data_IF_247707571790
#
_entry.id   IF_247707571790
#
_cell.length_a   1.000
_cell.length_b   1.000
_cell.length_c   1.000
_cell.angle_alpha   90.00
_cell.angle_beta   90.00
_cell.angle_gamma   90.00
#
_symmetry.space_group_name_H-M   'P 1'
#
loop_
_entity.id
_entity.type
_entity.pdbx_description
1 polymer ?
#
# COMPACT_ATOMS: atom_id res chain seq x y z
N UNK A 1 36.96 -12.69 -24.46
CA UNK A 1 36.78 -11.13 -24.82
C UNK A 1 35.29 -11.26 -23.66
N UNK A 2 35.55 -10.94 -22.74
CA UNK A 2 34.32 -10.79 -21.59
C UNK A 2 34.48 -9.07 -20.73
N UNK A 3 33.12 -8.74 -21.30
CA UNK A 3 32.82 -7.46 -21.08
C UNK A 3 31.79 -7.22 -20.49
N UNK A 4 32.60 -6.76 -19.32
CA UNK A 4 32.19 -6.61 -17.49
C UNK A 4 31.54 -5.31 -18.21
N UNK A 5 30.29 -5.50 -18.35
CA UNK A 5 29.38 -4.55 -18.01
C UNK A 5 29.29 -3.80 -16.59
N UNK A 6 30.09 -3.17 -16.06
CA UNK A 6 30.26 -2.60 -14.85
C UNK A 6 29.46 -1.59 -14.55
N UNK A 7 28.05 -1.83 -14.44
CA UNK A 7 27.04 -0.80 -13.90
C UNK A 7 27.12 -0.12 -12.74
N UNK A 8 27.66 0.85 -12.45
CA UNK A 8 27.64 1.45 -11.47
C UNK A 8 26.58 2.20 -11.11
N UNK A 9 25.70 1.54 -10.49
CA UNK A 9 24.26 2.16 -9.85
C UNK A 9 24.43 3.30 -9.48
N UNK A 10 24.70 3.81 -9.41
CA UNK A 10 24.34 5.06 -8.60
C UNK A 10 22.88 4.30 -7.55
N UNK A 11 23.05 4.02 -6.64
CA UNK A 11 22.23 3.85 -5.85
C UNK A 11 21.39 4.83 -4.82
N UNK A 12 20.53 5.46 -5.04
CA UNK A 12 20.11 6.17 -4.31
C UNK A 12 20.17 5.78 -3.32
N UNK A 13 20.58 7.04 -1.71
CA UNK A 13 20.58 6.36 -0.71
C UNK A 13 18.55 6.34 -0.36
N UNK A 14 18.41 4.99 0.42
CA UNK A 14 16.97 4.93 0.47
C UNK A 14 16.39 5.58 1.44
N UNK A 15 15.92 6.86 1.29
CA UNK A 15 15.59 7.95 2.77
C UNK A 15 14.67 7.51 3.48
N UNK A 16 13.94 7.84 4.42
CA UNK A 16 12.88 7.77 5.29
C UNK A 16 11.59 7.54 4.93
N UNK A 17 10.58 6.84 4.83
CA UNK A 17 9.03 6.19 4.94
C UNK A 17 8.81 7.61 5.15
N UNK A 18 7.72 8.19 4.33
CA UNK A 18 7.16 9.29 4.39
C UNK A 18 5.55 8.70 4.44
N UNK A 19 4.48 8.92 5.36
CA UNK A 19 2.92 8.70 4.94
C UNK A 19 2.55 9.79 5.09
N UNK A 20 1.72 10.12 4.14
CA UNK A 20 0.55 11.20 3.65
C UNK A 20 -0.62 10.50 3.56
N UNK A 21 -1.83 11.91 4.10
CA UNK A 21 -3.15 11.62 3.01
C UNK A 21 -2.78 11.53 1.61
N UNK A 22 -4.17 10.63 1.15
CA UNK A 22 -4.05 11.00 -0.33
C UNK A 22 -4.87 11.81 -0.77
N UNK A 23 -4.13 13.06 -1.96
CA UNK A 23 -4.54 14.20 -2.09
C UNK A 23 -5.73 13.85 -3.50
N UNK A 24 -6.21 14.63 -3.54
CA UNK A 24 -7.49 14.62 -5.12
C UNK A 24 -7.28 14.16 -6.07
N UNK A 25 -5.49 14.51 -6.37
CA UNK A 25 -5.11 14.35 -7.61
C UNK A 25 -3.95 12.55 -8.13
N UNK A 26 -4.28 12.41 -6.94
CA UNK A 26 -3.60 10.69 -6.08
C UNK A 26 -3.95 9.54 -6.15
N UNK A 27 -5.72 9.54 -6.39
CA UNK A 27 -6.31 8.66 -6.53
C UNK A 27 -6.00 7.19 -7.57
N UNK A 28 -5.54 8.13 -8.62
CA UNK A 28 -4.81 7.44 -9.46
C UNK A 28 -3.76 6.12 -8.72
N UNK A 29 -2.50 6.95 -8.46
CA UNK A 29 -1.90 6.22 -7.88
C UNK A 29 -2.20 4.88 -7.22
N UNK A 30 -3.11 5.06 -5.92
CA UNK A 30 -3.98 4.12 -5.56
C UNK A 30 -4.60 3.24 -6.23
N UNK A 31 -5.20 3.24 -7.33
CA UNK A 31 -5.77 2.45 -8.36
C UNK A 31 -4.65 1.64 -9.36
N UNK A 32 -3.46 2.02 -9.61
CA UNK A 32 -2.11 1.53 -9.76
C UNK A 32 -1.95 0.39 -8.55
N UNK A 33 -1.94 0.79 -7.81
CA UNK A 33 -1.11 -0.04 -6.52
C UNK A 33 -1.98 -0.85 -6.09
N UNK A 34 -3.56 -0.79 -6.16
CA UNK A 34 -4.33 -1.61 -5.98
C UNK A 34 -4.00 -2.61 -6.20
N UNK A 35 -4.38 -2.62 -7.81
CA UNK A 35 -3.90 -3.95 -9.14
C UNK A 35 -2.89 -4.57 -8.37
N UNK A 36 -1.64 -3.99 -8.31
CA UNK A 36 -0.48 -4.95 -7.68
C UNK A 36 -0.92 -5.31 -5.99
N UNK A 37 -1.71 -4.91 -5.60
CA UNK A 37 -2.15 -5.75 -4.13
C UNK A 37 -2.86 -6.63 -4.66
N UNK A 38 -4.43 -6.70 -5.63
CA UNK A 38 -4.82 -7.79 -5.88
C UNK A 38 -4.60 -8.98 -6.71
N UNK A 39 -3.63 -8.64 -7.28
CA UNK A 39 -2.51 -9.29 -8.08
C UNK A 39 -1.69 -10.31 -6.59
N UNK A 40 -0.87 -9.27 -6.00
CA UNK A 40 -0.26 -10.29 -4.94
C UNK A 40 -1.08 -11.25 -3.50
N UNK A 41 -2.30 -10.14 -3.56
CA UNK A 41 -3.57 -11.26 -2.82
C UNK A 41 -3.79 -12.46 -3.35
N UNK A 42 -4.11 -12.61 -4.89
CA UNK A 42 -4.36 -13.27 -6.06
C UNK A 42 -3.97 -14.53 -5.89
N UNK A 43 -3.14 -14.83 -5.27
CA UNK A 43 -2.13 -16.22 -5.28
C UNK A 43 -2.71 -17.01 -4.08
N UNK A 44 -3.08 -16.17 -2.75
CA UNK A 44 -3.96 -16.69 -1.99
C UNK A 44 -5.23 -16.85 -1.99
N UNK A 45 -5.98 -16.07 -2.28
CA UNK A 45 -7.52 -16.44 -2.52
C UNK A 45 -8.44 -16.70 -4.10
N UNK A 46 -7.23 -17.45 -4.55
CA UNK A 46 -7.52 -17.96 -6.47
C UNK A 46 -8.24 -16.74 -6.71
N UNK A 47 -7.68 -15.07 -6.71
CA UNK A 47 -8.44 -13.94 -7.21
C UNK A 47 -7.85 -13.81 -9.37
N UNK A 48 -8.91 -14.48 -9.78
CA UNK A 48 -8.36 -14.10 -11.45
C UNK A 48 -8.56 -12.37 -11.68
N UNK A 49 -7.93 -11.96 -12.59
CA UNK A 49 -8.46 -10.38 -13.60
C UNK A 49 -9.73 -11.23 -14.13
N UNK A 50 -10.32 -9.86 -14.12
CA UNK A 50 -11.79 -9.76 -14.95
C UNK A 50 -11.24 -9.88 -16.75
N UNK A 51 -11.93 -10.64 -17.63
CA UNK A 51 -12.00 -10.04 -18.85
C UNK A 51 -11.31 -8.81 -20.11
N UNK A 52 -11.50 -7.71 -19.17
CA UNK A 52 -10.90 -6.69 -19.13
C UNK A 52 -9.34 -6.46 -18.23
N UNK A 53 -9.18 -7.11 -18.11
CA UNK A 53 -7.39 -7.41 -17.60
C UNK A 53 -7.08 -6.69 -16.08
N UNK A 54 -8.53 -6.06 -15.28
CA UNK A 54 -8.53 -5.52 -14.44
C UNK A 54 -9.33 -6.46 -12.98
N UNK A 55 -8.12 -6.14 -12.04
CA UNK A 55 -8.78 -6.75 -10.51
C UNK A 55 -10.16 -6.12 -10.22
N UNK A 56 -11.01 -6.71 -9.61
CA UNK A 56 -12.11 -6.28 -8.77
C UNK A 56 -11.41 -5.15 -7.66
N UNK A 57 -12.42 -3.45 -8.27
CA UNK A 57 -12.14 -2.66 -7.13
C UNK A 57 -13.29 -2.25 -6.94
N UNK A 58 -14.47 -2.66 -6.18
CA UNK A 58 -15.44 -2.42 -5.66
C UNK A 58 -15.43 -1.81 -4.41
N UNK A 59 -14.52 -2.12 -3.50
CA UNK A 59 -14.16 -1.42 -2.31
C UNK A 59 -13.29 -0.18 -2.26
N UNK A 60 -12.59 0.16 -3.12
CA UNK A 60 -12.09 0.87 -3.83
C UNK A 60 -12.75 2.19 -4.16
N UNK A 61 -13.56 1.89 -4.88
CA UNK A 61 -14.58 2.68 -5.28
C UNK A 61 -15.46 3.39 -4.10
N UNK A 62 -15.81 2.91 -3.25
CA UNK A 62 -15.69 3.82 -1.88
C UNK A 62 -15.30 5.11 -1.24
N UNK A 63 -13.49 5.12 -1.98
CA UNK A 63 -13.09 6.26 -1.94
C UNK A 63 -12.71 7.07 -2.94
N UNK A 64 -12.54 8.26 -2.33
CA UNK A 64 -12.78 9.13 -1.25
C UNK A 64 -14.28 9.26 -0.71
N UNK A 65 -14.52 9.29 0.60
CA UNK A 65 -15.85 9.47 0.91
C UNK A 65 -16.29 9.86 2.70
N UNK A 66 -17.10 10.57 2.94
CA UNK A 66 -17.44 10.62 4.27
C UNK A 66 -17.38 9.55 5.03
N UNK A 67 -16.17 9.80 6.21
CA UNK A 67 -15.81 9.11 7.08
C UNK A 67 -14.54 8.15 6.71
N UNK A 68 -13.83 8.33 5.75
CA UNK A 68 -12.81 7.63 4.54
C UNK A 68 -11.86 8.75 4.63
N UNK A 69 -10.62 7.58 4.78
CA UNK A 69 -9.31 8.57 4.28
C UNK A 69 -8.12 7.45 3.46
N UNK A 70 -7.97 7.52 2.42
CA UNK A 70 -6.97 7.19 1.79
C UNK A 70 -5.32 7.90 2.44
N UNK A 71 -4.09 6.84 2.57
CA UNK A 71 -2.88 7.27 2.57
C UNK A 71 -1.92 6.56 1.78
N UNK A 72 -0.93 6.83 1.54
CA UNK A 72 0.24 6.69 0.64
C UNK A 72 1.19 6.89 1.24
N UNK A 73 2.40 5.82 1.40
CA UNK A 73 3.70 6.38 1.68
C UNK A 73 4.78 6.06 0.96
N UNK A 74 4.98 6.75 0.65
CA UNK A 74 6.32 7.45 -0.10
C UNK A 74 7.85 6.85 0.36
N UNK A 75 8.96 6.77 -0.75
CA UNK A 75 10.38 6.97 -0.02
C UNK A 75 11.47 7.05 -1.60
N UNK A 76 12.45 7.54 -1.55
CA UNK A 76 13.42 7.47 -2.48
C UNK A 76 13.45 5.85 -3.46
N UNK A 77 13.03 6.02 -4.61
CA UNK A 77 13.27 4.98 -5.90
C UNK A 77 14.78 4.98 -5.79
N UNK A 78 15.53 3.59 -5.55
CA UNK A 78 16.54 3.30 -5.30
C UNK A 78 17.20 3.59 -6.87
N UNK A 79 16.53 3.06 -8.08
CA UNK A 79 17.22 3.44 -9.22
C UNK A 79 16.96 5.32 -9.89
N UNK A 80 15.97 5.89 -9.34
CA UNK A 80 15.47 7.24 -9.49
C UNK A 80 15.95 8.08 -9.05
N UNK A 81 15.82 7.57 -7.59
CA UNK A 81 15.85 8.90 -6.30
C UNK A 81 14.48 9.73 -6.41
N UNK A 82 13.36 9.92 -7.46
CA UNK A 82 12.25 10.04 -7.50
C UNK A 82 11.66 9.69 -6.11
N UNK A 83 10.36 10.49 -5.66
CA UNK A 83 9.42 9.81 -4.88
C UNK A 83 9.12 8.53 -5.31
N UNK A 84 9.00 7.37 -5.05
CA UNK A 84 8.25 6.16 -5.45
C UNK A 84 7.21 5.78 -4.54
N UNK A 85 5.48 5.18 -4.57
CA UNK A 85 4.86 4.93 -3.89
C UNK A 85 5.00 3.70 -3.47
N UNK A 86 5.04 3.45 -2.45
CA UNK A 86 5.42 2.37 -1.52
C UNK A 86 4.58 1.14 -0.67
N UNK A 87 3.56 1.64 -0.53
CA UNK A 87 2.41 1.86 0.27
C UNK A 87 1.56 2.36 0.44
N UNK A 88 0.09 1.76 0.23
CA UNK A 88 -1.10 2.27 0.81
C UNK A 88 -1.89 1.98 1.55
N UNK A 89 -2.90 2.56 2.36
CA UNK A 89 -4.03 2.23 3.40
C UNK A 89 -5.23 2.73 2.87
N UNK A 90 -6.15 2.22 3.48
CA UNK A 90 -7.89 2.57 3.29
C UNK A 90 -8.29 2.32 4.42
N UNK A 91 -8.84 3.65 5.02
CA UNK A 91 -9.39 3.50 6.30
C UNK A 91 -10.99 4.14 6.23
N UNK A 92 -11.67 3.52 6.97
CA UNK A 92 -13.63 3.49 7.30
C UNK A 92 -13.60 4.05 8.46
N UNK A 93 -15.08 4.39 8.58
CA UNK A 93 -15.53 4.83 9.84
C UNK A 93 -14.81 5.73 10.89
N UNK A 94 -14.37 6.79 10.25
CA UNK A 94 -14.05 7.73 11.39
C UNK A 94 -14.73 8.97 11.89
N UNK A 95 -15.70 8.79 11.36
CA UNK A 95 -17.12 9.28 12.04
C UNK A 95 -17.64 8.53 12.69
N UNK A 96 -17.31 7.60 12.76
CA UNK A 96 -18.20 6.24 13.78
C UNK A 96 -17.51 5.73 14.99
N UNK A 97 -17.95 5.48 15.59
CA UNK A 97 -18.13 4.46 17.11
C UNK A 97 -16.80 3.58 17.14
N UNK A 98 -16.34 3.18 15.60
CA UNK A 98 -14.96 2.37 15.49
C UNK A 98 -14.97 2.13 14.06
N UNK A 99 -13.49 2.77 14.05
CA UNK A 99 -12.44 3.17 12.63
C UNK A 99 -12.06 1.20 12.31
N UNK A 100 -12.39 1.26 11.03
CA UNK A 100 -11.95 0.01 10.30
C UNK A 100 -10.70 0.40 8.95
N UNK A 101 -9.58 -0.61 9.22
CA UNK A 101 -8.32 -0.68 8.22
C UNK A 101 -9.20 -1.42 7.01
N UNK A 102 -9.84 -1.29 5.95
CA UNK A 102 -10.48 -1.36 5.05
C UNK A 102 -9.62 -2.46 3.99
N UNK A 103 -8.13 -1.83 3.71
CA UNK A 103 -7.38 -2.33 2.73
C UNK A 103 -5.80 -1.63 3.10
N UNK A 104 -5.21 -2.61 3.40
CA UNK A 104 -3.35 -2.43 3.43
C UNK A 104 -2.72 -2.88 2.73
N UNK A 105 -1.92 -2.51 1.97
CA UNK A 105 -0.48 -3.03 1.06
C UNK A 105 0.79 -2.49 1.42
N UNK A 106 1.72 -3.21 1.03
CA UNK A 106 3.14 -2.71 1.37
C UNK A 106 3.45 -3.61 -0.09
N UNK A 107 3.90 -2.71 -1.59
CA UNK A 107 4.83 -3.43 -2.12
C UNK A 107 5.58 -4.48 -1.54
N UNK A 108 6.23 -5.61 -2.76
CA UNK A 108 7.02 -6.42 -2.16
C UNK A 108 8.27 -5.95 -1.83
N UNK A 109 8.56 -4.93 -2.84
CA UNK A 109 9.76 -4.89 -2.90
C UNK A 109 10.64 -3.90 -1.85
N UNK A 110 9.17 -3.33 -1.19
CA UNK A 110 9.65 -2.51 0.53
C UNK A 110 9.13 -3.38 1.05
N UNK A 111 8.96 -4.76 1.38
CA UNK A 111 8.60 -5.71 2.74
C UNK A 111 9.66 -5.96 3.30
N UNK A 112 10.78 -4.83 3.99
CA UNK A 112 11.57 -5.64 5.11
C UNK A 112 11.41 -4.49 5.90
N UNK A 113 12.22 -4.66 7.50
CA UNK A 113 12.70 -3.91 8.27
C UNK A 113 11.41 -3.29 9.08
N UNK A 114 10.23 -4.29 9.27
CA UNK A 114 9.10 -4.17 9.82
C UNK A 114 8.37 -2.47 9.22
N UNK A 115 8.55 -2.47 7.95
CA UNK A 115 7.83 -1.32 6.96
C UNK A 115 6.31 -1.39 7.30
N UNK A 116 5.34 -2.76 7.37
CA UNK A 116 4.10 -2.60 7.10
C UNK A 116 3.70 -2.17 8.33
N UNK A 117 4.15 -2.74 9.73
CA UNK A 117 3.99 -2.61 11.34
C UNK A 117 3.94 -1.33 11.71
N UNK A 118 5.55 -0.60 11.01
CA UNK A 118 5.57 1.17 11.44
C UNK A 118 4.23 1.91 10.75
N UNK A 119 4.00 1.55 9.57
CA UNK A 119 2.62 2.28 8.86
C UNK A 119 1.69 2.29 9.26
N UNK A 120 0.81 0.76 9.48
CA UNK A 120 0.06 0.04 10.78
C UNK A 120 0.22 0.91 11.91
N UNK A 121 0.77 0.88 12.71
CA UNK A 121 1.40 1.83 13.83
C UNK A 121 0.65 3.14 13.71
N UNK A 122 1.36 3.88 12.71
CA UNK A 122 1.36 5.40 11.96
C UNK A 122 -0.15 5.90 11.79
N UNK A 123 -0.86 4.87 11.04
CA UNK A 123 -2.18 5.05 11.23
C UNK A 123 -3.03 4.89 12.35
N UNK A 124 -2.78 3.72 12.65
CA UNK A 124 -3.78 3.67 14.01
C UNK A 124 -3.74 5.08 15.09
N UNK A 125 -2.05 5.49 15.04
CA UNK A 125 -2.04 6.48 15.98
C UNK A 125 -2.49 7.85 15.60
N UNK A 126 -2.86 7.91 14.17
CA UNK A 126 -3.82 8.91 13.62
C UNK A 126 -5.48 9.09 13.77
N UNK A 127 -5.71 7.78 14.08
CA UNK A 127 -6.99 7.85 14.25
C UNK A 127 -7.32 7.00 15.48
N UNK A 128 -7.16 7.43 16.81
CA UNK A 128 -7.86 6.95 17.97
C UNK A 128 -8.80 6.39 18.61
N UNK A 129 -8.88 5.53 19.00
CA UNK A 129 -10.50 5.07 19.36
C UNK A 129 -10.40 3.35 18.89
N UNK A 130 -11.71 2.92 19.15
CA UNK A 130 -11.93 1.42 18.74
C UNK A 130 -11.93 1.20 17.17
N UNK A 131 -10.79 -0.28 16.47
CA UNK A 131 -10.46 -0.50 15.90
C UNK A 131 -11.13 -1.84 15.25
N UNK A 132 -11.87 -2.09 14.01
CA UNK A 132 -11.58 -3.01 13.49
C UNK A 132 -10.80 -3.58 12.37
N UNK A 133 -9.32 -4.41 12.78
CA UNK A 133 -8.97 -4.85 11.49
C UNK A 133 -9.37 -5.97 10.85
N UNK A 134 -9.59 -5.73 9.28
CA UNK A 134 -10.14 -7.11 8.69
C UNK A 134 -8.80 -7.81 8.26
N UNK A 135 -8.63 -8.59 9.15
CA UNK A 135 -7.88 -10.03 9.07
C UNK A 135 -8.57 -10.94 7.88
N UNK A 136 -7.66 -11.11 6.98
CA UNK A 136 -8.46 -12.32 6.09
C UNK A 136 -7.98 -13.78 6.21
N UNK A 137 -8.98 -14.43 7.22
CA UNK A 137 -8.04 -15.47 8.10
C UNK A 137 -7.13 -16.43 7.59
N UNK A 138 -6.29 -16.06 6.05
CA UNK A 138 -5.16 -17.04 5.70
C UNK A 138 -4.03 -16.18 5.81
N UNK A 139 -3.70 -15.14 6.30
CA UNK A 139 -2.34 -14.50 6.70
C UNK A 139 -1.66 -14.89 7.56
N UNK A 140 -1.31 -16.59 7.66
CA UNK A 140 -0.30 -17.35 8.13
C UNK A 140 0.58 -17.31 6.95
N UNK A 141 1.37 -16.17 7.03
CA UNK A 141 3.11 -16.10 6.83
C UNK A 141 3.61 -15.08 6.82
N UNK A 142 4.17 -14.59 7.86
CA UNK A 142 5.59 -13.64 8.34
C UNK A 142 5.86 -13.47 9.78
N UNK A 143 6.09 -14.20 10.56
CA UNK A 143 6.71 -14.21 12.05
C UNK A 143 7.97 -14.48 11.69
#
# INVERSE_FOLDING_TARGET
NRGAVDLIFYRCHVGDVVLRPVADGQWSVVTWLWQDFRHDLGVIVDGFPYADGRYQHALLDRYPGPGRVGYLAWQPHPNTCENAPVAFALVSGLDADRSALDAFFVVPAARRHGLGLRLATEILVRHPGAWKIGFQENNLIAG
#
